data_IF_573624181408
#
_entry.id   IF_573624181408
#
_cell.length_a   1.000
_cell.length_b   1.000
_cell.length_c   1.000
_cell.angle_alpha   90.00
_cell.angle_beta   90.00
_cell.angle_gamma   90.00
#
_symmetry.space_group_name_H-M   'P 1'
#
loop_
_entity.id
_entity.type
_entity.pdbx_description
1 polymer ?
#
# COMPACT_ATOMS: atom_id res chain seq x y z
N UNK A 1 -38.34 -27.55 -26.11
CA UNK A 1 -37.21 -28.01 -25.24
C UNK A 1 -36.58 -26.48 -25.08
N UNK A 2 -37.17 -26.03 -23.53
CA UNK A 2 -37.00 -24.52 -23.57
C UNK A 2 -35.95 -24.80 -22.48
N UNK A 3 -34.76 -23.79 -22.92
CA UNK A 3 -33.66 -24.09 -22.04
C UNK A 3 -34.11 -22.66 -20.73
N UNK A 4 -34.14 -23.19 -19.67
CA UNK A 4 -34.18 -22.34 -18.44
C UNK A 4 -32.94 -21.78 -18.31
N UNK A 5 -33.39 -20.13 -18.29
CA UNK A 5 -31.97 -19.33 -17.91
C UNK A 5 -32.31 -19.02 -16.40
N UNK A 6 -31.78 -19.40 -15.59
CA UNK A 6 -31.44 -19.18 -14.05
C UNK A 6 -30.56 -18.16 -13.49
N UNK A 7 -31.10 -16.30 -13.95
CA UNK A 7 -30.45 -15.61 -13.94
C UNK A 7 -30.81 -15.62 -12.08
N UNK A 8 -30.00 -15.02 -11.73
CA UNK A 8 -29.98 -14.71 -9.81
C UNK A 8 -30.57 -13.39 -10.46
N UNK A 9 -31.88 -13.30 -9.27
CA UNK A 9 -32.33 -11.87 -9.24
C UNK A 9 -31.53 -10.75 -8.76
N UNK A 10 -31.53 -9.11 -9.13
CA UNK A 10 -30.73 -8.24 -8.35
C UNK A 10 -31.12 -8.15 -6.81
N UNK A 11 -32.23 -8.69 -6.67
CA UNK A 11 -32.71 -8.47 -5.32
C UNK A 11 -32.00 -10.01 -4.38
N UNK A 12 -31.25 -11.09 -5.04
CA UNK A 12 -30.30 -12.34 -4.30
C UNK A 12 -28.90 -11.78 -4.94
N UNK A 13 -28.46 -11.09 -5.61
CA UNK A 13 -27.13 -10.56 -5.52
C UNK A 13 -27.18 -9.51 -4.11
N UNK A 14 -27.98 -8.62 -3.97
CA UNK A 14 -28.15 -7.78 -3.23
C UNK A 14 -28.22 -8.61 -1.39
N UNK A 15 -29.19 -9.61 -1.83
CA UNK A 15 -29.17 -10.28 -0.28
C UNK A 15 -27.54 -10.73 0.03
N UNK A 16 -27.11 -11.39 -1.28
CA UNK A 16 -26.14 -11.99 -1.03
C UNK A 16 -24.99 -11.31 -0.16
N UNK A 17 -24.45 -9.93 -1.14
CA UNK A 17 -23.49 -8.86 -0.41
C UNK A 17 -23.63 -8.43 1.14
N UNK A 18 -24.89 -8.20 0.86
CA UNK A 18 -25.49 -7.74 2.65
C UNK A 18 -25.80 -9.30 3.49
N UNK A 19 -25.69 -10.17 2.93
CA UNK A 19 -25.55 -11.66 4.11
C UNK A 19 -24.02 -10.98 4.12
N UNK A 20 -23.18 -11.22 3.43
CA UNK A 20 -21.58 -11.36 3.46
C UNK A 20 -21.16 -10.20 4.45
N UNK A 21 -21.57 -9.15 4.31
CA UNK A 21 -21.19 -8.08 5.58
C UNK A 21 -21.82 -8.09 6.79
N UNK A 22 -23.20 -8.25 6.67
CA UNK A 22 -23.88 -8.45 8.04
C UNK A 22 -23.03 -9.56 8.65
N UNK A 23 -22.67 -10.71 8.25
CA UNK A 23 -22.25 -11.76 9.26
C UNK A 23 -20.84 -11.00 9.97
N UNK A 24 -19.64 -10.54 9.36
CA UNK A 24 -19.00 -9.68 9.97
C UNK A 24 -19.20 -8.60 11.28
N UNK A 25 -20.84 -8.02 11.06
CA UNK A 25 -21.06 -7.30 12.01
C UNK A 25 -21.59 -7.76 13.71
N UNK A 26 -22.19 -9.10 13.60
CA UNK A 26 -22.55 -9.94 14.75
C UNK A 26 -21.47 -10.32 15.75
N UNK A 27 -20.51 -10.58 15.40
CA UNK A 27 -19.25 -11.15 16.11
C UNK A 27 -18.84 -10.42 17.53
N UNK A 28 -18.75 -10.16 18.22
CA UNK A 28 -18.41 -9.61 19.72
C UNK A 28 -17.44 -10.88 19.59
N UNK A 29 -16.27 -10.18 19.98
CA UNK A 29 -15.04 -11.02 20.52
C UNK A 29 -14.95 -11.50 21.11
N UNK A 30 -15.80 -13.30 21.29
CA UNK A 30 -15.52 -13.62 22.36
C UNK A 30 -14.47 -14.83 22.23
N UNK A 31 -13.22 -14.46 23.07
CA UNK A 31 -12.10 -15.10 23.41
C UNK A 31 -12.40 -16.41 23.24
N UNK A 32 -13.44 -16.86 23.53
CA UNK A 32 -13.13 -18.53 24.15
C UNK A 32 -12.49 -19.70 22.58
N UNK A 33 -12.38 -18.97 21.68
CA UNK A 33 -11.85 -19.57 20.35
C UNK A 33 -11.37 -19.93 20.61
N UNK A 34 -9.73 -18.97 21.05
CA UNK A 34 -8.52 -18.89 20.76
C UNK A 34 -7.93 -20.10 21.51
N UNK A 35 -8.54 -20.42 22.78
CA UNK A 35 -7.97 -21.76 23.60
C UNK A 35 -8.12 -22.94 22.53
N UNK A 36 -9.17 -23.17 21.82
CA UNK A 36 -9.50 -24.41 21.21
C UNK A 36 -8.44 -24.49 19.62
N UNK A 37 -7.58 -23.47 19.53
CA UNK A 37 -6.87 -23.92 18.43
C UNK A 37 -5.02 -24.44 18.64
N UNK A 38 -5.14 -25.09 19.18
CA UNK A 38 -3.92 -25.90 18.88
C UNK A 38 -4.08 -26.99 17.68
N UNK A 39 -5.08 -27.43 16.83
CA UNK A 39 -5.31 -28.11 16.16
C UNK A 39 -4.79 -27.38 14.75
N UNK A 40 -4.51 -28.44 13.81
CA UNK A 40 -3.30 -27.24 12.99
C UNK A 40 -4.73 -26.88 11.86
N UNK A 41 -5.08 -25.76 11.70
CA UNK A 41 -5.98 -25.74 10.12
C UNK A 41 -5.42 -25.82 9.40
N UNK A 42 -6.40 -26.03 8.15
CA UNK A 42 -5.54 -26.33 6.68
C UNK A 42 -6.67 -25.04 6.23
N UNK A 43 -6.08 -25.04 5.00
CA UNK A 43 -6.57 -23.97 3.70
C UNK A 43 -8.05 -24.46 3.45
N UNK A 44 -8.32 -25.32 3.89
CA UNK A 44 -10.03 -26.09 3.49
C UNK A 44 -11.08 -25.53 3.95
N UNK A 45 -10.77 -24.89 5.24
CA UNK A 45 -11.32 -25.05 6.61
C UNK A 45 -11.40 -23.16 6.56
N UNK A 46 -10.58 -22.31 5.51
CA UNK A 46 -10.61 -21.01 5.85
C UNK A 46 -11.33 -20.26 4.81
N UNK A 47 -12.13 -19.39 5.08
CA UNK A 47 -13.46 -18.61 4.40
C UNK A 47 -12.67 -16.70 4.56
N UNK A 48 -12.00 -16.99 3.66
CA UNK A 48 -10.99 -15.64 3.39
C UNK A 48 -11.62 -14.30 2.86
N UNK A 49 -11.72 -13.49 3.03
CA UNK A 49 -12.56 -12.23 2.85
C UNK A 49 -12.53 -11.52 1.25
N UNK A 50 -13.52 -12.02 0.13
CA UNK A 50 -13.61 -11.52 -1.21
C UNK A 50 -12.78 -12.62 -1.91
N UNK A 51 -12.25 -13.88 -1.35
CA UNK A 51 -11.46 -14.83 -2.03
C UNK A 51 -12.20 -16.37 -1.81
N UNK A 52 -12.06 -17.03 -3.03
CA UNK A 52 -13.11 -18.51 -2.68
C UNK A 52 -12.65 -19.04 -1.24
N UNK A 53 -13.56 -19.91 -0.62
CA UNK A 53 -13.34 -20.90 0.42
C UNK A 53 -11.81 -22.20 -0.32
N UNK A 54 -11.45 -22.33 1.10
CA UNK A 54 -10.27 -23.33 0.42
C UNK A 54 -8.93 -22.90 -0.35
N UNK A 55 -9.25 -21.24 0.19
CA UNK A 55 -7.52 -20.54 -0.81
C UNK A 55 -7.30 -19.46 0.49
N UNK A 56 -5.93 -19.81 0.84
CA UNK A 56 -5.15 -18.93 1.45
C UNK A 56 -4.24 -18.03 0.73
N UNK A 57 -4.50 -16.41 0.57
CA UNK A 57 -3.52 -15.77 -0.36
C UNK A 57 -2.84 -14.83 0.56
N UNK A 58 -1.90 -15.01 1.07
CA UNK A 58 -1.03 -13.74 1.48
C UNK A 58 0.38 -13.54 0.33
N UNK A 59 -0.11 -13.29 -0.31
CA UNK A 59 1.10 -12.66 -1.27
C UNK A 59 0.66 -11.40 -1.93
N UNK A 60 -0.44 -10.71 -1.76
CA UNK A 60 -0.39 -9.48 -2.41
C UNK A 60 -0.22 -7.82 -1.37
N UNK A 61 -0.15 -8.58 0.06
CA UNK A 61 -0.49 -7.04 0.63
C UNK A 61 -1.76 -6.13 0.72
N UNK A 62 -2.69 -7.31 0.98
CA UNK A 62 -4.19 -6.98 0.68
C UNK A 62 -4.65 -6.90 2.93
N UNK A 63 -5.62 -6.46 2.62
CA UNK A 63 -6.15 -5.87 3.47
C UNK A 63 -6.71 -7.17 4.22
N UNK A 64 -6.73 -7.88 5.20
CA UNK A 64 -7.75 -9.09 5.23
C UNK A 64 -8.88 -8.95 5.44
N UNK A 65 -9.07 -8.18 6.15
CA UNK A 65 -10.83 -7.77 6.62
C UNK A 65 -11.40 -6.69 5.70
N UNK A 66 -11.02 -6.74 4.65
CA UNK A 66 -11.51 -6.41 3.06
C UNK A 66 -11.94 -4.76 3.13
N UNK A 67 -12.78 -4.46 2.32
CA UNK A 67 -12.56 -2.34 2.27
C UNK A 67 -13.78 -2.13 3.53
N UNK A 68 -13.66 -0.94 3.89
CA UNK A 68 -14.71 0.00 4.68
C UNK A 68 -16.17 -0.29 4.35
N UNK A 69 -16.85 -0.31 5.32
CA UNK A 69 -18.51 -0.63 5.21
C UNK A 69 -18.65 0.79 4.46
N UNK A 70 -18.27 1.68 4.67
CA UNK A 70 -18.51 3.01 4.81
C UNK A 70 -17.96 3.52 3.54
N UNK A 71 -17.39 2.52 2.69
CA UNK A 71 -16.65 3.10 1.06
C UNK A 71 -17.49 1.92 0.35
N UNK A 72 -18.12 0.58 0.63
CA UNK A 72 -18.68 -0.01 0.10
C UNK A 72 -20.21 0.64 -0.30
N UNK A 73 -20.93 1.42 0.91
CA UNK A 73 -21.89 1.83 1.06
C UNK A 73 -21.76 3.26 -0.12
N UNK A 74 -20.49 3.65 -0.28
CA UNK A 74 -20.46 5.09 -0.98
C UNK A 74 -20.57 4.22 -2.32
N UNK A 75 -19.81 3.09 -2.72
CA UNK A 75 -19.81 2.42 -3.79
C UNK A 75 -21.36 2.13 -4.74
N UNK A 76 -22.35 1.59 -3.28
CA UNK A 76 -23.36 0.95 -3.98
C UNK A 76 -24.30 2.51 -4.02
N UNK A 77 -24.64 3.41 -3.60
CA UNK A 77 -25.07 4.83 -3.64
C UNK A 77 -25.02 5.25 -5.05
N UNK A 78 -23.77 5.01 -5.40
CA UNK A 78 -23.60 6.13 -6.74
C UNK A 78 -23.40 5.02 -8.14
N UNK A 79 -23.63 3.70 -7.93
CA UNK A 79 -23.39 2.69 -8.64
C UNK A 79 -24.08 3.00 -10.22
N UNK A 80 -25.09 3.49 -10.11
CA UNK A 80 -25.84 4.22 -11.18
C UNK A 80 -25.28 5.23 -11.74
N UNK A 81 -23.98 6.02 -11.13
CA UNK A 81 -23.94 7.23 -12.02
C UNK A 81 -22.17 7.18 -12.71
N UNK A 82 -22.09 5.74 -13.09
CA UNK A 82 -20.90 5.35 -13.59
C UNK A 82 -20.58 6.04 -15.11
N UNK A 83 -21.64 5.85 -15.79
CA UNK A 83 -21.96 6.67 -17.20
C UNK A 83 -21.62 8.09 -17.26
N UNK A 84 -21.07 9.24 -16.14
CA UNK A 84 -21.19 10.52 -16.24
C UNK A 84 -19.89 10.55 -16.10
N UNK A 85 -19.00 11.35 -16.27
CA UNK A 85 -17.82 12.17 -16.26
C UNK A 85 -17.76 12.80 -15.27
N UNK A 86 -17.01 13.41 -14.52
CA UNK A 86 -16.96 14.36 -13.60
C UNK A 86 -17.31 15.89 -14.49
N UNK A 87 -18.45 16.21 -14.29
CA UNK A 87 -18.33 17.78 -14.87
C UNK A 87 -18.06 18.33 -13.81
N UNK A 88 -16.95 19.60 -15.08
CA UNK A 88 -16.45 20.61 -13.88
C UNK A 88 -17.71 21.96 -13.65
N UNK A 89 -18.87 21.77 -14.14
CA UNK A 89 -20.03 22.40 -13.96
C UNK A 89 -21.00 22.32 -12.69
N UNK A 90 -20.40 23.53 -11.88
CA UNK A 90 -21.63 23.68 -10.62
C UNK A 90 -22.06 23.03 -9.60
N UNK A 91 -21.31 21.18 -9.81
CA UNK A 91 -21.53 20.37 -8.31
C UNK A 91 -20.27 20.14 -7.80
N UNK A 92 -19.59 20.23 -6.96
CA UNK A 92 -18.59 19.98 -6.26
C UNK A 92 -18.09 18.57 -6.71
N UNK A 93 -17.23 18.40 -7.64
CA UNK A 93 -15.97 18.09 -8.04
C UNK A 93 -15.61 17.04 -7.13
N UNK A 94 -16.12 15.98 -7.00
CA UNK A 94 -15.38 14.78 -5.95
C UNK A 94 -14.01 14.55 -5.79
N UNK A 95 -13.13 15.00 -6.42
CA UNK A 95 -11.85 15.05 -6.40
C UNK A 95 -11.50 15.60 -5.84
N UNK A 96 -11.80 17.22 -6.10
CA UNK A 96 -11.80 18.04 -5.37
C UNK A 96 -12.13 18.17 -4.23
N UNK A 97 -12.90 17.83 -3.98
CA UNK A 97 -13.82 17.12 -2.37
C UNK A 97 -12.57 16.33 -1.54
N UNK A 98 -12.19 15.13 -1.97
CA UNK A 98 -11.23 14.40 -1.30
C UNK A 98 -10.19 15.05 -1.44
N UNK A 99 -9.52 15.85 -2.37
CA UNK A 99 -8.08 16.64 -2.47
C UNK A 99 -8.43 17.82 -0.83
N UNK A 100 -9.66 18.14 -0.87
CA UNK A 100 -9.72 19.42 -0.09
C UNK A 100 -10.19 18.65 1.74
N UNK A 101 -10.49 17.64 1.88
CA UNK A 101 -10.61 16.61 2.92
C UNK A 101 -9.41 15.81 3.46
N UNK A 102 -8.31 15.32 2.26
CA UNK A 102 -7.30 15.18 2.70
C UNK A 102 -6.06 16.23 3.27
N UNK A 103 -6.48 17.46 2.23
CA UNK A 103 -5.93 18.79 3.25
C UNK A 103 -5.88 19.00 4.82
N UNK A 104 -7.25 18.94 4.98
CA UNK A 104 -7.77 18.79 6.51
C UNK A 104 -7.37 17.60 7.11
N UNK A 105 -7.03 16.73 6.38
CA UNK A 105 -6.74 15.45 7.64
C UNK A 105 -4.83 15.57 7.91
N UNK A 106 -4.72 16.12 6.73
CA UNK A 106 -3.06 16.34 7.02
C UNK A 106 -2.81 17.83 7.88
N UNK A 107 -3.57 18.60 8.34
CA UNK A 107 -3.51 19.41 8.66
C UNK A 107 -2.85 20.65 7.96
N UNK A 108 -2.69 20.23 6.51
CA UNK A 108 -2.77 21.89 5.54
C UNK A 108 -3.40 23.08 5.65
N UNK A 109 -4.41 23.10 6.32
CA UNK A 109 -5.78 23.66 6.35
C UNK A 109 -5.78 24.34 7.52
N UNK A 110 -4.93 23.61 8.51
CA UNK A 110 -4.66 24.35 10.21
C UNK A 110 -5.24 25.84 10.75
N UNK A 111 -4.85 26.23 9.59
CA UNK A 111 -4.56 28.15 9.84
C UNK A 111 -6.51 28.85 9.24
N UNK A 112 -6.54 28.07 8.66
CA UNK A 112 -7.70 28.80 7.65
C UNK A 112 -9.07 28.53 8.73
N UNK A 113 -9.72 29.18 8.41
CA UNK A 113 -11.22 29.90 8.80
C UNK A 113 -11.68 29.35 7.67
N UNK A 114 -12.69 27.91 7.65
CA UNK A 114 -13.42 27.70 6.21
C UNK A 114 -14.46 27.91 6.42
N UNK A 115 -15.12 28.99 7.54
CA UNK A 115 -16.45 29.76 7.42
C UNK A 115 -16.17 30.71 6.70
N UNK A 116 -14.88 31.67 6.50
CA UNK A 116 -14.27 32.91 6.04
C UNK A 116 -14.35 32.58 4.44
N UNK A 117 -14.99 33.06 3.49
CA UNK A 117 -15.43 32.67 1.99
C UNK A 117 -13.65 32.86 1.12
N UNK A 118 -12.47 33.70 1.63
CA UNK A 118 -11.40 33.96 1.22
C UNK A 118 -10.92 33.05 1.60
N UNK A 119 -11.08 32.18 3.19
CA UNK A 119 -9.76 31.46 3.11
C UNK A 119 -10.63 29.83 2.48
N UNK A 120 -11.54 30.02 1.95
CA UNK A 120 -12.54 28.60 1.28
C UNK A 120 -11.74 29.10 -0.19
N UNK A 121 -11.35 29.94 -0.84
CA UNK A 121 -10.37 30.63 -2.13
C UNK A 121 -9.10 29.84 -1.62
N UNK A 122 -8.47 30.03 -0.65
CA UNK A 122 -7.23 30.15 -0.28
C UNK A 122 -6.91 28.52 -0.06
N UNK A 123 -7.72 27.85 0.28
CA UNK A 123 -7.92 26.55 0.53
C UNK A 123 -8.30 25.99 -0.80
N UNK A 124 -8.51 26.40 -1.64
CA UNK A 124 -8.59 25.94 -3.32
C UNK A 124 -7.70 25.55 -3.55
N UNK A 125 -6.09 26.89 -3.65
CA UNK A 125 -5.46 27.44 -3.91
C UNK A 125 -4.57 26.71 -3.50
N UNK A 126 -4.11 26.12 -2.22
CA UNK A 126 -2.97 25.04 -1.80
C UNK A 126 -3.23 24.03 -2.21
N UNK A 127 -2.59 23.77 -3.53
CA UNK A 127 -2.47 22.46 -4.60
C UNK A 127 -1.33 21.67 -3.50
N UNK A 128 -1.53 21.52 -2.36
CA UNK A 128 -0.63 20.44 -1.43
C UNK A 128 -0.66 19.11 -1.42
N UNK A 129 -1.99 18.20 -2.30
CA UNK A 129 -2.23 17.57 -2.36
C UNK A 129 -2.71 17.36 -3.71
N UNK A 130 -2.00 16.00 -4.22
CA UNK A 130 -2.50 15.20 -5.55
C UNK A 130 -3.29 13.87 -5.93
N UNK A 131 -3.88 13.42 -6.03
CA UNK A 131 -4.93 12.41 -6.19
C UNK A 131 -4.53 11.84 -7.15
N UNK A 132 -4.39 10.12 -7.42
CA UNK A 132 -3.67 9.91 -8.16
C UNK A 132 -4.40 7.85 -8.40
N UNK A 133 -4.36 7.36 -9.91
CA UNK A 133 -4.41 6.04 -9.29
C UNK A 133 -3.46 4.92 -8.75
N UNK A 134 -3.84 5.09 -7.77
CA UNK A 134 -2.47 4.34 -6.89
C UNK A 134 -1.56 5.04 -6.25
N UNK A 135 -0.92 5.15 -5.04
CA UNK A 135 0.50 5.87 -4.93
C UNK A 135 1.74 5.23 -6.14
N UNK A 136 1.86 4.28 -6.44
CA UNK A 136 2.27 3.59 -7.47
C UNK A 136 2.97 4.79 -8.59
N UNK A 137 1.58 5.20 -9.08
CA UNK A 137 1.41 6.53 -10.30
C UNK A 137 2.80 7.50 -10.07
N UNK A 138 2.79 7.86 -8.61
CA UNK A 138 3.60 8.83 -9.00
C UNK A 138 5.06 8.29 -8.69
N UNK A 139 5.57 7.34 -8.31
CA UNK A 139 7.00 6.66 -8.60
C UNK A 139 7.29 6.76 -9.77
N UNK A 140 6.20 6.19 -10.98
CA UNK A 140 6.42 5.95 -12.17
C UNK A 140 6.10 7.43 -12.45
N UNK A 141 5.62 8.24 -12.56
CA UNK A 141 5.63 9.61 -13.12
C UNK A 141 6.85 10.33 -12.38
N UNK A 142 7.55 10.18 -11.77
CA UNK A 142 8.62 10.65 -10.87
C UNK A 142 9.91 10.04 -11.99
N UNK A 143 9.97 9.01 -11.94
CA UNK A 143 10.83 8.50 -13.40
C UNK A 143 10.65 8.81 -14.32
N UNK A 144 9.59 9.05 -14.91
CA UNK A 144 9.38 9.46 -16.11
C UNK A 144 9.92 11.35 -16.30
N UNK A 145 9.94 11.54 -15.24
CA UNK A 145 9.88 13.37 -15.07
C UNK A 145 11.57 13.16 -15.74
N UNK A 146 12.31 12.23 -14.88
CA UNK A 146 13.48 12.39 -14.85
C UNK A 146 14.00 12.30 -15.67
N UNK A 147 13.55 11.25 -17.26
CA UNK A 147 13.62 11.27 -18.44
C UNK A 147 13.65 12.28 -19.53
N UNK A 148 12.26 12.75 -19.09
CA UNK A 148 12.00 14.30 -19.90
C UNK A 148 12.97 15.83 -19.41
N UNK A 149 13.87 15.42 -18.01
CA UNK A 149 14.64 16.52 -17.82
C UNK A 149 16.23 16.20 -18.40
N UNK A 150 16.32 15.18 -19.30
CA UNK A 150 17.55 15.01 -20.00
C UNK A 150 17.99 13.85 -19.29
N UNK A 151 17.65 12.72 -18.62
CA UNK A 151 18.16 11.60 -18.00
C UNK A 151 18.38 11.52 -16.80
N UNK A 152 19.18 11.41 -15.96
CA UNK A 152 19.87 11.06 -14.68
C UNK A 152 19.87 9.83 -14.17
N UNK A 153 20.31 9.70 -13.09
CA UNK A 153 20.37 8.70 -11.68
C UNK A 153 19.01 8.68 -10.62
N UNK A 154 18.36 7.60 -10.84
CA UNK A 154 17.50 7.53 -9.85
C UNK A 154 18.10 5.95 -8.67
N UNK A 155 18.10 6.78 -7.50
CA UNK A 155 18.47 5.81 -6.16
C UNK A 155 17.62 5.20 -5.26
N UNK A 156 17.22 3.83 -4.97
CA UNK A 156 16.63 3.28 -4.22
C UNK A 156 17.26 2.63 -3.39
N UNK A 157 16.53 2.35 -2.71
CA UNK A 157 17.14 1.09 -1.66
C UNK A 157 17.13 -0.65 -2.31
N UNK A 158 17.73 -1.74 -2.60
CA UNK A 158 17.86 -3.05 -2.81
C UNK A 158 17.77 -4.01 -1.48
N UNK A 159 16.89 -4.80 -1.32
CA UNK A 159 15.59 -4.60 -2.08
C UNK A 159 14.36 -3.84 -1.80
N UNK A 160 13.95 -3.77 -2.65
CA UNK A 160 12.66 -2.47 -2.71
C UNK A 160 11.53 -2.70 -3.35
N UNK A 161 10.36 -2.25 -3.44
CA UNK A 161 9.18 -2.77 -4.24
C UNK A 161 9.29 -3.14 -5.64
N UNK A 162 10.22 -2.27 -6.45
CA UNK A 162 10.26 -2.97 -7.95
C UNK A 162 9.86 -2.63 -8.91
N UNK A 163 8.91 -1.88 -8.40
CA UNK A 163 8.01 -0.71 -9.91
C UNK A 163 8.89 0.16 -10.63
N UNK A 164 9.55 1.25 -9.33
CA UNK A 164 10.92 1.66 -10.26
C UNK A 164 11.64 1.56 -10.97
N UNK A 165 12.41 0.16 -10.23
CA UNK A 165 13.38 -0.18 -11.12
C UNK A 165 12.84 -0.91 -12.74
N UNK A 166 11.72 -1.57 -12.52
CA UNK A 166 10.69 -2.15 -13.78
C UNK A 166 11.08 -0.96 -14.78
N UNK A 167 10.41 0.41 -14.30
CA UNK A 167 9.95 1.72 -15.14
C UNK A 167 11.38 2.31 -15.42
N UNK A 168 12.41 2.19 -14.83
CA UNK A 168 13.94 2.49 -15.46
C UNK A 168 14.55 1.43 -16.31
N UNK A 169 14.14 0.24 -16.53
CA UNK A 169 14.42 -0.67 -17.23
C UNK A 169 13.58 -0.58 -18.45
N UNK A 170 12.54 -0.34 -18.27
CA UNK A 170 11.27 -0.33 -19.67
C UNK A 170 11.88 0.76 -20.52
N UNK A 171 11.94 2.02 -19.27
CA UNK A 171 12.43 3.15 -20.33
C UNK A 171 13.84 3.35 -21.17
N UNK A 172 14.85 2.65 -20.51
CA UNK A 172 15.96 2.23 -20.90
C UNK A 172 15.88 1.32 -22.36
N UNK A 173 15.41 0.43 -22.36
CA UNK A 173 15.01 -0.69 -23.33
C UNK A 173 13.91 0.46 -24.62
N UNK A 174 13.61 1.80 -24.39
CA UNK A 174 13.46 2.47 -25.28
C UNK A 174 14.46 3.60 -25.83
N UNK A 175 15.66 3.43 -25.23
CA UNK A 175 16.54 4.21 -25.59
C UNK A 175 16.54 5.27 -24.78
N UNK A 176 16.20 5.31 -23.42
CA UNK A 176 16.04 6.69 -22.59
C UNK A 176 17.22 6.41 -21.37
N UNK A 177 17.85 7.61 -21.29
CA UNK A 177 18.87 7.72 -20.33
C UNK A 177 19.26 7.70 -18.91
N UNK A 178 17.87 7.39 -18.33
CA UNK A 178 17.47 6.50 -17.08
C UNK A 178 18.34 5.87 -16.54
N UNK A 179 19.51 5.97 -15.40
CA UNK A 179 20.25 4.97 -14.67
C UNK A 179 19.78 4.51 -13.14
N UNK A 180 19.45 3.50 -12.70
CA UNK A 180 19.17 3.00 -11.80
C UNK A 180 20.11 2.41 -10.63
N UNK A 181 20.24 3.42 -9.67
CA UNK A 181 21.28 3.21 -8.50
C UNK A 181 20.78 2.22 -7.58
N UNK A 182 21.26 1.00 -7.45
CA UNK A 182 20.87 0.67 -5.96
C UNK A 182 22.15 0.56 -4.48
N UNK A 183 21.36 0.75 -3.74
CA UNK A 183 22.57 0.65 -2.41
C UNK A 183 21.99 -0.13 -1.36
N UNK A 184 22.09 -1.47 -1.47
CA UNK A 184 21.95 -2.32 -0.05
C UNK A 184 21.31 -1.44 1.24
N UNK A 185 20.63 -2.60 1.57
CA UNK A 185 19.81 -2.55 2.77
C UNK A 185 20.76 -2.60 4.20
N UNK A 186 21.11 -2.11 5.13
CA UNK A 186 21.81 -1.95 6.22
C UNK A 186 21.26 -3.35 6.80
N UNK A 187 22.23 -3.99 7.98
CA UNK A 187 21.77 -4.70 9.15
C UNK A 187 20.46 -4.91 9.54
N UNK A 188 19.72 -6.10 9.75
CA UNK A 188 17.97 -5.83 9.82
C UNK A 188 17.17 -5.04 8.61
N UNK A 189 17.72 -5.38 7.46
CA UNK A 189 16.82 -4.69 6.23
C UNK A 189 16.30 -3.14 6.41
N UNK A 190 17.14 -2.63 7.27
CA UNK A 190 16.76 -1.22 7.04
C UNK A 190 17.57 -0.30 5.93
N UNK A 191 16.74 1.03 5.54
CA UNK A 191 17.57 2.13 4.93
C UNK A 191 18.80 2.08 5.34
N UNK A 192 20.19 2.18 4.25
CA UNK A 192 21.52 2.87 4.80
C UNK A 192 21.55 4.15 3.81
N UNK A 193 20.72 5.38 4.57
CA UNK A 193 20.29 6.59 4.36
C UNK A 193 22.12 7.00 4.37
N UNK A 194 23.19 6.63 4.82
CA UNK A 194 24.24 7.61 4.93
C UNK A 194 24.56 6.92 3.50
N UNK A 195 24.89 5.51 3.12
CA UNK A 195 25.19 4.92 1.68
C UNK A 195 24.42 5.53 0.72
N UNK A 196 23.26 5.74 1.02
CA UNK A 196 22.74 6.34 -0.33
C UNK A 196 23.22 8.02 -0.11
N UNK A 197 22.96 8.71 0.65
CA UNK A 197 23.41 10.06 0.39
C UNK A 197 24.88 10.22 -0.14
N UNK A 198 26.00 9.40 -0.17
CA UNK A 198 27.74 9.23 -0.39
C UNK A 198 26.77 8.79 -2.28
N UNK A 199 25.94 8.16 -2.49
CA UNK A 199 26.01 7.75 -3.97
C UNK A 199 24.91 9.02 -4.48
N UNK A 200 24.64 9.93 -4.09
CA UNK A 200 24.66 11.12 -4.91
C UNK A 200 25.09 11.88 -5.46
N UNK A 201 25.37 12.12 -7.04
CA UNK A 201 26.01 12.71 -7.70
C UNK A 201 25.42 13.99 -8.40
N UNK A 202 26.12 14.44 -9.20
CA UNK A 202 25.53 15.73 -10.13
C UNK A 202 24.58 14.97 -11.15
N UNK A 203 24.29 13.90 -11.42
CA UNK A 203 23.53 13.48 -12.66
C UNK A 203 22.06 13.10 -11.36
N UNK A 204 22.25 12.60 -10.02
CA UNK A 204 21.28 12.09 -9.28
C UNK A 204 20.27 12.99 -9.02
N UNK A 205 18.75 12.77 -9.67
CA UNK A 205 17.84 13.39 -10.40
C UNK A 205 16.46 13.20 -9.05
N UNK A 206 16.61 11.55 -8.52
CA UNK A 206 15.25 11.38 -7.89
C UNK A 206 16.11 10.70 -6.59
N UNK A 207 15.58 10.25 -5.56
CA UNK A 207 15.96 9.08 -4.44
C UNK A 207 14.56 8.65 -3.91
N UNK A 208 14.36 7.77 -3.81
CA UNK A 208 13.03 7.34 -3.27
C UNK A 208 13.62 6.24 -2.15
N UNK A 209 12.68 6.42 -0.85
CA UNK A 209 12.61 6.05 0.28
C UNK A 209 11.07 5.05 0.63
N UNK A 210 11.05 3.97 0.18
CA UNK A 210 10.00 3.07 0.85
C UNK A 210 9.83 2.77 1.92
N UNK A 211 8.82 3.25 2.92
CA UNK A 211 8.75 3.69 4.15
C UNK A 211 7.38 3.32 5.35
N UNK A 212 7.44 1.67 6.02
CA UNK A 212 8.12 0.93 5.81
C UNK A 212 8.77 0.63 4.41
N UNK A 213 9.54 -0.32 4.47
CA UNK A 213 10.16 -0.88 3.26
C UNK A 213 9.26 -2.19 2.83
N UNK A 214 8.99 -1.99 1.23
CA UNK A 214 8.52 -3.71 1.03
C UNK A 214 10.04 -3.81 -0.08
N UNK A 215 10.26 -5.13 0.61
CA UNK A 215 9.42 -6.29 1.28
C UNK A 215 10.15 -6.62 2.58
N UNK A 216 10.95 -6.00 3.03
CA UNK A 216 11.24 -6.04 4.43
C UNK A 216 10.37 -5.74 5.54
N UNK A 217 9.42 -4.68 5.30
CA UNK A 217 8.88 -3.88 6.53
C UNK A 217 9.16 -2.88 7.34
N UNK A 218 10.57 -2.85 7.27
CA UNK A 218 11.00 -1.98 8.05
C UNK A 218 10.98 -0.74 8.04
N UNK A 219 11.20 0.05 8.99
CA UNK A 219 11.15 1.40 9.14
C UNK A 219 12.49 2.21 9.29
N UNK A 220 12.61 3.21 9.03
CA UNK A 220 13.95 3.91 8.85
C UNK A 220 13.25 4.86 9.70
N UNK A 221 14.37 5.31 11.17
CA UNK A 221 14.08 6.35 12.32
C UNK A 221 13.71 8.01 12.09
N UNK A 222 12.51 7.94 12.30
CA UNK A 222 12.12 9.49 12.09
C UNK A 222 12.99 10.87 11.96
N UNK A 223 14.52 10.61 12.85
CA UNK A 223 15.34 11.81 13.06
C UNK A 223 16.03 11.39 12.05
N UNK A 224 16.78 10.19 11.19
CA UNK A 224 17.50 9.28 10.54
C UNK A 224 17.10 10.35 9.13
N UNK A 225 15.84 10.16 9.16
CA UNK A 225 15.27 10.57 7.81
C UNK A 225 15.20 12.08 7.30
N UNK A 226 14.95 13.05 8.98
CA UNK A 226 15.01 14.25 8.79
C UNK A 226 16.79 14.73 8.34
N UNK A 227 17.31 13.99 9.05
CA UNK A 227 18.64 14.58 8.76
C UNK A 227 19.33 14.12 7.27
N UNK A 228 18.95 13.40 6.69
CA UNK A 228 18.90 12.81 5.00
C UNK A 228 18.47 13.78 4.47
N UNK A 229 17.23 13.93 4.65
CA UNK A 229 16.62 15.29 3.73
C UNK A 229 17.48 16.11 4.01
N UNK A 230 17.63 16.54 5.02
CA UNK A 230 18.52 18.24 5.29
C UNK A 230 19.44 18.02 4.68
N UNK A 231 20.13 17.12 4.51
CA UNK A 231 21.48 17.09 3.86
C UNK A 231 21.82 16.77 2.32
N UNK A 232 20.33 16.11 1.80
CA UNK A 232 20.24 15.69 0.06
C UNK A 232 20.19 17.55 -0.71
N UNK A 233 20.79 17.28 -1.67
CA UNK A 233 21.07 18.94 -2.23
C UNK A 233 19.15 19.17 -3.04
N UNK A 234 18.65 20.45 -2.50
CA UNK A 234 17.27 20.53 -3.26
C UNK A 234 16.90 20.27 -4.90
N UNK A 235 17.97 19.96 -5.79
CA UNK A 235 17.97 20.13 -7.10
C UNK A 235 17.46 18.17 -7.03
N UNK A 236 17.45 17.61 -6.22
CA UNK A 236 16.97 16.29 -6.32
C UNK A 236 15.72 15.64 -5.56
N UNK A 237 14.92 15.81 -5.77
CA UNK A 237 13.58 15.23 -5.98
C UNK A 237 13.60 13.83 -4.68
N UNK A 238 12.79 13.56 -3.21
CA UNK A 238 13.19 12.95 -2.69
C UNK A 238 11.57 12.18 -2.40
N UNK A 239 11.37 11.24 -2.88
CA UNK A 239 10.05 10.43 -2.74
C UNK A 239 9.73 9.44 -1.76
N UNK A 240 9.28 9.95 -0.58
CA UNK A 240 8.76 9.44 0.67
C UNK A 240 7.56 8.14 0.43
N UNK A 241 7.68 6.74 0.24
CA UNK A 241 6.52 6.00 -0.22
C UNK A 241 5.91 5.49 0.82
N UNK A 242 5.02 5.84 1.47
CA UNK A 242 4.19 5.52 2.92
C UNK A 242 2.97 4.91 2.74
N UNK A 243 3.05 3.33 1.64
CA UNK A 243 1.80 2.84 1.35
C UNK A 243 1.49 1.76 2.45
N UNK A 244 2.50 1.33 3.39
CA UNK A 244 2.17 0.85 4.74
C UNK A 244 1.79 1.44 6.21
N UNK A 245 2.45 2.59 6.19
CA UNK A 245 2.68 3.20 7.05
C UNK A 245 1.67 3.19 8.26
N UNK A 246 0.66 2.99 8.01
CA UNK A 246 -0.78 2.93 8.80
C UNK A 246 -0.69 1.86 9.86
N UNK A 247 -0.01 0.80 9.57
CA UNK A 247 0.51 -0.44 10.41
C UNK A 247 1.29 -0.76 10.99
N UNK A 248 2.10 0.42 11.05
CA UNK A 248 3.02 0.92 12.08
C UNK A 248 2.97 1.30 13.73
N UNK A 249 3.72 0.25 14.62
CA UNK A 249 2.85 0.29 16.05
C UNK A 249 3.28 1.92 16.92
N UNK A 250 2.32 2.15 17.60
CA UNK A 250 2.11 3.40 18.24
C UNK A 250 3.23 4.05 18.47
N UNK A 251 3.28 5.21 18.23
CA UNK A 251 4.89 6.21 18.66
C UNK A 251 5.62 6.40 17.74
N UNK A 252 5.08 5.88 16.26
CA UNK A 252 6.10 6.20 15.22
C UNK A 252 5.17 7.61 14.14
N UNK A 253 6.16 8.42 14.59
CA UNK A 253 5.69 10.14 13.50
C UNK A 253 5.88 9.39 11.97
N UNK A 254 4.99 9.93 11.08
CA UNK A 254 4.72 9.73 9.64
C UNK A 254 5.43 10.88 8.73
N UNK A 255 6.14 10.95 7.86
CA UNK A 255 6.79 12.18 6.89
C UNK A 255 5.38 13.31 6.32
N UNK A 256 4.70 12.90 6.81
CA UNK A 256 3.46 14.06 5.80
C UNK A 256 3.81 15.19 6.10
N UNK A 257 4.48 15.83 7.03
CA UNK A 257 4.91 17.07 7.26
C UNK A 257 6.36 17.46 6.67
N UNK A 258 6.76 16.82 6.90
CA UNK A 258 8.08 16.88 5.89
C UNK A 258 7.95 16.87 4.65
N UNK A 259 6.98 16.49 3.56
CA UNK A 259 6.38 17.04 2.54
C UNK A 259 5.92 18.67 2.36
N UNK A 260 5.51 18.97 3.73
CA UNK A 260 5.46 20.55 3.49
C UNK A 260 6.23 21.27 4.02
N UNK A 261 7.46 20.58 4.59
CA UNK A 261 8.56 21.98 4.90
C UNK A 261 9.36 21.86 3.73
N UNK A 262 9.67 20.72 2.97
CA UNK A 262 10.64 20.65 2.00
C UNK A 262 10.43 21.16 0.66
N UNK A 263 11.02 21.70 -0.04
CA UNK A 263 10.66 22.13 -1.37
C UNK A 263 10.85 21.27 -2.44
N UNK A 264 11.51 19.83 -1.84
CA UNK A 264 11.58 18.98 -2.94
C UNK A 264 11.22 17.45 -2.32
N UNK A 265 10.92 17.59 -1.82
CA UNK A 265 9.88 15.98 -0.60
C UNK A 265 8.56 16.22 -1.41
N UNK A 266 8.32 15.04 -1.70
CA UNK A 266 7.18 14.11 -2.04
C UNK A 266 6.92 12.64 -0.99
N UNK A 267 5.83 13.17 -0.33
CA UNK A 267 5.08 11.73 0.51
C UNK A 267 3.91 11.14 -0.19
N UNK A 268 4.01 10.04 -0.70
CA UNK A 268 2.74 9.18 -1.12
C UNK A 268 2.30 8.44 -0.32
N UNK A 269 0.81 8.08 -0.47
CA UNK A 269 0.04 7.16 0.60
C UNK A 269 -1.08 6.76 -0.58
N UNK A 270 -1.51 5.27 -0.64
CA UNK A 270 -2.17 4.60 -1.02
C UNK A 270 -3.80 4.31 -0.21
N UNK A 271 -5.13 4.47 -0.84
CA UNK A 271 -6.25 3.67 0.01
C UNK A 271 -6.31 1.84 -0.49
N UNK A 272 -4.89 1.93 -0.68
CA UNK A 272 -4.79 -0.02 -1.14
C UNK A 272 -4.55 -0.71 -0.06
N UNK A 273 -4.26 -0.41 1.12
CA UNK A 273 -4.08 -1.20 2.27
C UNK A 273 -4.76 -0.68 3.43
N UNK A 274 -4.37 -0.05 4.36
CA UNK A 274 -5.49 -0.12 5.59
C UNK A 274 -7.09 0.32 5.29
N UNK A 275 -7.32 1.01 4.40
CA UNK A 275 -8.33 0.96 3.47
C UNK A 275 -9.21 0.12 2.89
N UNK A 276 -8.43 -0.60 2.40
CA UNK A 276 -8.89 -2.14 1.82
C UNK A 276 -9.68 -1.93 0.29
N UNK A 277 -8.69 -0.72 -0.40
CA UNK A 277 -9.53 -0.44 -2.00
C UNK A 277 -8.23 -0.67 -2.77
N UNK A 278 -7.94 -1.94 -2.54
CA UNK A 278 -6.59 -1.76 -3.57
C UNK A 278 -7.26 -2.20 -5.17
N UNK A 279 -8.03 -2.87 -5.33
CA UNK A 279 -8.87 -2.97 -6.58
C UNK A 279 -9.34 -1.90 -7.13
N UNK A 280 -9.39 -0.49 -6.23
CA UNK A 280 -10.39 1.27 -6.78
C UNK A 280 -9.67 1.51 -7.27
N UNK A 281 -7.63 1.20 -7.25
CA UNK A 281 -6.18 1.76 -7.61
C UNK A 281 -6.70 3.75 -7.04
N UNK A 282 -6.76 4.07 -6.32
CA UNK A 282 -6.68 4.93 -5.51
C UNK A 282 -5.61 5.46 -4.70
N UNK A 283 -5.04 6.63 -4.72
CA UNK A 283 -3.74 7.32 -3.83
C UNK A 283 -3.72 8.81 -3.98
N UNK A 284 -2.69 8.89 -3.23
CA UNK A 284 -2.39 10.85 -3.19
C UNK A 284 -1.06 10.54 -2.75
N UNK A 285 -0.51 12.05 -3.10
CA UNK A 285 1.15 12.83 -2.79
C UNK A 285 1.11 13.76 -2.01
N UNK A 286 1.30 14.07 -1.26
CA UNK A 286 1.67 15.27 -0.29
C UNK A 286 2.70 16.29 -0.72
N UNK A 287 2.88 17.15 -0.86
CA UNK A 287 4.36 18.32 -1.21
C UNK A 287 4.17 19.22 -1.72
N UNK A 288 5.07 20.17 -1.81
CA UNK A 288 5.36 21.81 -2.65
C UNK A 288 4.03 21.44 -3.35
N UNK A 289 3.31 22.47 -4.18
CA UNK A 289 2.63 22.61 -5.24
C UNK A 289 3.25 22.86 -6.14
N UNK A 290 4.73 23.52 -6.15
CA UNK A 290 5.47 23.40 -7.86
C UNK A 290 5.80 22.12 -7.98
N UNK A 291 6.03 20.98 -6.94
CA UNK A 291 6.01 19.65 -7.37
C UNK A 291 4.70 19.22 -8.59
N UNK A 292 3.82 19.45 -8.38
CA UNK A 292 2.69 19.56 -8.91
C UNK A 292 2.54 20.00 -10.50
N UNK A 293 3.27 20.21 -11.16
CA UNK A 293 3.54 21.46 -12.35
C UNK A 293 2.41 20.20 -13.13
N UNK A 294 2.24 20.40 -14.41
CA UNK A 294 1.14 20.21 -15.32
C UNK A 294 1.84 18.24 -15.74
N UNK A 295 3.11 18.70 -16.26
CA UNK A 295 3.84 17.71 -16.46
C UNK A 295 4.20 16.59 -15.32
N UNK A 296 4.39 16.82 -14.29
CA UNK A 296 4.46 15.96 -13.55
C UNK A 296 2.87 15.14 -12.88
N UNK A 297 1.95 16.25 -13.18
CA UNK A 297 0.82 16.38 -12.71
C UNK A 297 -0.16 15.15 -13.79
N UNK A 298 0.42 15.34 -15.03
CA UNK A 298 -0.33 14.60 -16.02
C UNK A 298 -0.01 13.32 -15.93
N UNK A 299 1.37 12.73 -15.96
CA UNK A 299 2.29 11.69 -15.93
C UNK A 299 1.00 10.72 -14.60
N UNK A 300 1.27 11.63 -13.19
CA UNK A 300 0.94 10.98 -12.07
C UNK A 300 -0.41 10.77 -12.31
N UNK A 301 -1.49 11.51 -12.49
CA UNK A 301 -2.56 11.21 -11.89
C UNK A 301 -3.83 10.93 -13.20
N UNK A 302 -3.04 11.60 -14.49
CA UNK A 302 -4.41 11.35 -15.69
C UNK A 302 -3.89 11.11 -17.04
N UNK A 303 -3.23 9.60 -16.85
CA UNK A 303 -3.11 9.33 -18.34
C UNK A 303 -4.40 8.91 -18.72
N UNK A 304 -4.74 10.34 -19.48
CA UNK A 304 -6.07 10.94 -20.45
C UNK A 304 -7.02 10.44 -19.66
N UNK A 305 -7.37 10.09 -18.60
CA UNK A 305 -8.56 9.98 -18.07
C UNK A 305 -8.55 10.65 -16.54
N UNK A 306 -10.18 10.85 -16.06
CA UNK A 306 -10.53 10.93 -14.30
C UNK A 306 -10.22 10.01 -14.03
N UNK A 307 -10.04 10.16 -12.33
CA UNK A 307 -9.98 8.61 -11.56
C UNK A 307 -11.33 8.45 -11.35
N UNK A 308 -11.08 6.97 -11.15
CA UNK A 308 -12.60 6.45 -11.30
C UNK A 308 -13.63 7.26 -10.11
N UNK A 309 -14.40 7.57 -10.51
CA UNK A 309 -16.14 8.43 -9.65
C UNK A 309 -16.18 7.58 -8.24
N UNK A 310 -16.05 6.25 -8.64
CA UNK A 310 -17.03 5.31 -7.09
C UNK A 310 -15.48 5.07 -6.23
N UNK A 311 -14.04 4.88 -7.37
CA UNK A 311 -13.16 5.22 -6.41
C UNK A 311 -12.63 6.33 -5.64
N UNK A 312 -13.23 7.44 -6.14
CA UNK A 312 -13.09 8.75 -5.15
C UNK A 312 -14.51 8.81 -4.06
N UNK A 313 -15.45 8.46 -4.24
CA UNK A 313 -16.21 8.40 -3.36
C UNK A 313 -15.87 7.42 -2.16
N UNK A 314 -15.28 6.11 -2.60
CA UNK A 314 -15.19 5.18 -1.40
C UNK A 314 -14.00 5.50 -0.62
N UNK A 315 -13.10 6.71 -1.26
CA UNK A 315 -11.90 6.97 -0.52
C UNK A 315 -12.06 7.71 0.43
N UNK A 316 -13.23 8.80 -0.19
CA UNK A 316 -13.55 9.95 0.31
C UNK A 316 -14.65 9.32 1.96
N UNK A 317 -15.30 8.66 1.72
CA UNK A 317 -15.82 7.55 3.16
C UNK A 317 -15.12 6.67 3.57
N UNK A 318 -14.04 5.92 3.27
CA UNK A 318 -12.77 5.33 3.96
C UNK A 318 -12.52 6.30 5.30
N UNK A 319 -12.13 7.56 4.63
CA UNK A 319 -11.12 8.33 5.37
C UNK A 319 -12.13 8.57 7.39
N UNK A 320 -13.56 8.70 7.13
CA UNK A 320 -14.27 8.49 7.62
C UNK A 320 -13.94 7.41 8.96
N UNK A 321 -14.37 6.28 8.41
CA UNK A 321 -14.20 4.90 9.00
C UNK A 321 -13.34 4.38 9.92
N UNK A 322 -13.07 5.26 11.07
CA UNK A 322 -11.66 5.41 12.24
C UNK A 322 -12.20 3.92 12.79
N UNK A 323 -13.06 3.31 12.70
CA UNK A 323 -13.40 1.75 13.25
C UNK A 323 -12.76 0.95 12.51
N UNK A 324 -12.94 0.87 11.37
CA UNK A 324 -12.37 -0.28 10.15
C UNK A 324 -10.34 0.52 10.16
N UNK A 325 -10.11 1.24 10.01
CA UNK A 325 -9.01 1.82 10.54
C UNK A 325 -8.41 1.05 11.26
N UNK A 326 -9.25 0.99 12.62
CA UNK A 326 -8.09 0.40 14.01
C UNK A 326 -8.45 -0.96 13.59
N UNK A 327 -9.48 -1.80 13.63
CA UNK A 327 -9.68 -3.07 13.40
C UNK A 327 -8.67 -3.64 12.21
N UNK A 328 -8.62 -2.95 11.17
CA UNK A 328 -7.70 -3.20 10.52
C UNK A 328 -6.01 -3.33 11.06
N UNK A 329 -5.79 -2.41 11.62
CA UNK A 329 -4.79 -2.07 12.55
C UNK A 329 -4.35 -3.31 13.54
N UNK A 330 -5.15 -3.34 14.45
CA UNK A 330 -4.91 -4.55 15.08
C UNK A 330 -5.36 -6.04 14.74
N UNK A 331 -6.02 -6.09 13.43
CA UNK A 331 -5.73 -7.63 12.96
C UNK A 331 -4.65 -7.57 12.34
N UNK A 332 -3.87 -6.64 11.53
CA UNK A 332 -2.21 -6.69 11.56
C UNK A 332 -1.25 -7.29 12.69
N UNK A 333 -1.58 -6.16 13.71
CA UNK A 333 -1.21 -6.50 14.90
C UNK A 333 -1.23 -7.47 15.79
N UNK A 334 -2.26 -8.18 15.82
CA UNK A 334 -2.37 -9.76 16.59
C UNK A 334 -1.68 -10.69 15.38
N UNK A 335 -1.95 -10.40 14.44
CA UNK A 335 -1.79 -11.47 13.52
C UNK A 335 0.02 -11.30 13.01
N UNK A 336 0.75 -10.60 13.45
CA UNK A 336 2.21 -10.71 13.24
C UNK A 336 2.66 -11.04 14.66
N UNK A 337 2.25 -10.60 15.57
CA UNK A 337 2.88 -11.43 17.11
C UNK A 337 2.55 -12.81 17.06
N UNK A 338 1.23 -13.54 16.26
CA UNK A 338 1.11 -14.95 16.46
C UNK A 338 2.36 -15.34 15.44
N UNK A 339 2.45 -14.74 13.90
CA UNK A 339 3.52 -15.29 13.50
C UNK A 339 4.78 -15.31 14.04
N UNK A 340 5.53 -14.00 14.60
CA UNK A 340 6.33 -14.30 15.12
C UNK A 340 6.79 -15.62 16.46
N UNK A 341 5.98 -15.87 17.14
CA UNK A 341 5.77 -17.04 18.36
C UNK A 341 5.80 -18.35 17.13
N UNK A 342 5.35 -18.16 16.31
CA UNK A 342 5.61 -19.60 15.34
C UNK A 342 6.49 -19.60 14.73
N UNK A 343 7.03 -18.34 14.34
CA UNK A 343 8.59 -18.76 13.78
C UNK A 343 9.49 -19.39 14.61
N UNK A 344 9.17 -18.37 15.80
CA UNK A 344 10.08 -18.59 17.05
C UNK A 344 10.12 -20.29 17.27
N UNK A 345 9.04 -20.85 17.09
CA UNK A 345 9.03 -22.23 17.52
C UNK A 345 9.52 -23.44 16.84
N UNK A 346 9.37 -22.51 15.21
CA UNK A 346 10.51 -23.26 14.30
C UNK A 346 11.27 -23.17 13.94
N UNK A 347 12.33 -22.14 14.55
CA UNK A 347 13.40 -21.76 14.57
C UNK A 347 13.79 -20.88 13.60
N UNK A 348 13.10 -20.28 13.12
CA UNK A 348 13.39 -19.79 11.68
C UNK A 348 13.51 -18.44 11.71
N UNK A 349 14.27 -17.54 11.24
CA UNK A 349 14.90 -16.03 11.37
C UNK A 349 13.98 -15.71 10.61
N UNK A 350 13.38 -14.09 10.91
CA UNK A 350 12.56 -13.41 10.30
C UNK A 350 13.03 -12.08 10.82
N UNK A 351 12.28 -10.90 9.81
CA UNK A 351 12.80 -9.80 10.04
C UNK A 351 11.33 -8.75 10.95
N UNK A 352 11.60 -8.13 11.76
CA UNK A 352 10.35 -7.57 12.42
C UNK A 352 10.17 -6.54 11.60
N UNK A 353 8.41 -6.43 11.64
CA UNK A 353 7.80 -5.59 10.72
C UNK A 353 7.35 -4.48 11.32
N UNK A 354 7.62 -3.30 10.49
CA UNK A 354 5.82 -2.50 10.87
C UNK A 354 5.09 -2.21 9.79
N UNK A 355 4.69 -3.22 8.84
CA UNK A 355 4.06 -3.51 7.74
C UNK A 355 2.86 -4.63 8.12
N UNK A 356 1.68 -4.93 6.94
CA UNK A 356 1.42 -5.66 6.92
C UNK A 356 1.75 -7.24 6.28
N UNK A 357 2.90 -7.23 6.42
CA UNK A 357 3.68 -8.48 5.67
C UNK A 357 5.02 -8.38 6.20
N UNK A 358 6.02 -9.37 6.47
CA UNK A 358 7.04 -9.41 6.68
C UNK A 358 7.81 -10.78 5.98
N UNK A 359 9.21 -10.59 5.77
CA UNK A 359 9.88 -11.90 5.42
C UNK A 359 10.39 -12.65 6.27
N UNK A 360 10.68 -13.94 6.32
CA UNK A 360 11.12 -14.85 6.78
C UNK A 360 12.13 -15.73 5.89
N UNK A 361 13.34 -15.78 6.60
CA UNK A 361 14.25 -17.15 6.45
C UNK A 361 13.89 -18.05 6.25
N UNK A 362 13.85 -19.76 5.12
CA UNK A 362 13.81 -20.39 5.23
C UNK A 362 14.68 -21.37 5.51
N UNK A 363 15.86 -21.28 5.54
CA UNK A 363 17.52 -21.32 5.45
C UNK A 363 17.47 -22.21 4.20
N UNK A 364 16.75 -22.59 2.97
CA UNK A 364 17.07 -23.43 2.42
C UNK A 364 16.08 -22.63 1.06
N UNK A 365 16.17 -23.42 0.05
CA UNK A 365 16.39 -22.53 -1.39
C UNK A 365 14.55 -22.16 -1.18
N UNK A 366 13.78 -21.44 -1.05
CA UNK A 366 12.54 -21.02 -0.67
C UNK A 366 11.18 -21.37 -1.92
N UNK A 367 11.88 -21.52 -3.15
CA UNK A 367 11.14 -21.60 -4.03
C UNK A 367 10.25 -23.31 -4.12
N UNK A 368 11.21 -24.46 -3.95
CA UNK A 368 10.45 -25.61 -3.25
C UNK A 368 9.32 -25.25 -2.57
N UNK A 369 9.52 -24.33 -1.27
CA UNK A 369 8.68 -24.58 -0.34
C UNK A 369 7.33 -23.98 -0.05
N UNK A 370 7.73 -22.83 -1.53
CA UNK A 370 6.58 -22.07 -1.75
C UNK A 370 5.88 -22.70 -2.69
N UNK A 371 6.30 -24.01 -3.75
CA UNK A 371 5.61 -24.89 -4.39
C UNK A 371 4.62 -25.64 -3.73
N UNK A 372 5.26 -26.42 -2.84
CA UNK A 372 4.68 -27.32 -1.45
C UNK A 372 3.81 -26.41 -1.09
N UNK A 373 3.58 -25.16 -0.68
CA UNK A 373 2.49 -24.35 0.09
C UNK A 373 1.30 -23.92 -0.87
N UNK A 374 1.75 -23.95 -2.45
CA UNK A 374 0.70 -23.81 -3.20
C UNK A 374 -0.09 -24.74 -3.69
N UNK A 375 0.21 -26.34 -3.52
CA UNK A 375 -0.44 -27.53 -3.41
C UNK A 375 -1.46 -27.37 -2.26
N UNK A 376 -0.90 -27.06 -1.38
CA UNK A 376 -1.71 -26.78 -0.17
C UNK A 376 -3.13 -25.90 -0.45
N UNK A 377 -3.01 -24.65 -1.54
CA UNK A 377 -3.88 -24.03 -1.66
C UNK A 377 -3.44 -22.36 -0.95
N UNK A 378 -2.06 -22.45 -0.50
CA UNK A 378 -1.83 -21.60 0.17
C UNK A 378 -0.70 -20.38 -0.76
N UNK A 379 -0.72 -19.33 -0.55
CA UNK A 379 -0.05 -18.65 -1.49
C UNK A 379 0.62 -17.13 -0.82
N UNK A 380 2.14 -17.47 -1.14
CA UNK A 380 3.33 -16.78 -0.48
C UNK A 380 3.83 -16.00 -1.52
N UNK A 381 4.44 -14.94 -1.09
CA UNK A 381 5.52 -14.14 -2.27
C UNK A 381 6.90 -15.25 -2.14
N UNK A 382 7.47 -15.82 -3.32
CA UNK A 382 8.24 -16.42 -3.26
C UNK A 382 9.56 -15.09 -3.43
N UNK A 383 11.09 -15.24 -2.53
CA UNK A 383 11.88 -13.99 -2.92
C UNK A 383 12.83 -14.31 -3.71
N UNK A 384 13.20 -15.87 -4.10
CA UNK A 384 14.11 -16.61 -4.98
C UNK A 384 13.62 -16.63 -6.11
N UNK A 385 12.21 -16.28 -6.50
CA UNK A 385 11.47 -16.84 -7.67
C UNK A 385 11.54 -15.50 -8.57
N UNK A 386 11.14 -15.60 -10.11
CA UNK A 386 11.35 -14.72 -10.95
C UNK A 386 11.10 -13.01 -10.87
N UNK A 387 10.04 -12.92 -10.12
CA UNK A 387 9.87 -11.88 -9.69
C UNK A 387 9.96 -11.20 -8.06
N UNK A 388 10.74 -12.50 -7.45
CA UNK A 388 12.02 -12.32 -6.04
C UNK A 388 12.50 -10.66 -6.36
N UNK A 389 13.56 -11.07 -4.91
CA UNK A 389 13.84 -9.61 -4.48
C UNK A 389 15.78 -10.01 -4.51
N UNK A 390 16.63 -9.00 -5.15
CA UNK A 390 17.84 -8.56 -4.59
C UNK A 390 18.38 -9.11 -3.49
N UNK A 391 19.16 -9.95 -2.86
CA UNK A 391 19.63 -10.07 -1.70
C UNK A 391 18.69 -10.57 -0.48
N UNK A 392 17.50 -11.44 -1.00
CA UNK A 392 16.82 -12.29 0.00
C UNK A 392 16.46 -13.73 -0.60
N UNK A 393 17.66 -14.10 -0.73
CA UNK A 393 17.68 -15.38 -0.92
C UNK A 393 17.25 -16.40 0.03
N UNK A 394 16.28 -17.32 0.10
CA UNK A 394 16.10 -18.58 0.75
C UNK A 394 14.76 -17.80 1.67
N UNK A 395 14.53 -16.19 1.34
CA UNK A 395 13.69 -16.02 1.77
C UNK A 395 11.87 -16.14 1.10
N UNK A 396 10.70 -16.02 2.02
CA UNK A 396 9.39 -15.68 1.83
C UNK A 396 8.83 -14.63 2.07
N UNK A 397 8.31 -13.91 1.67
CA UNK A 397 7.20 -13.05 2.15
C UNK A 397 5.51 -12.67 2.36
N UNK A 398 5.84 -13.04 3.34
CA UNK A 398 4.25 -13.34 3.78
C UNK A 398 3.65 -12.04 4.33
N UNK A 399 2.49 -11.68 3.48
CA UNK A 399 0.91 -11.05 4.34
C UNK A 399 0.96 -11.69 5.46
N UNK A 400 0.13 -10.47 6.35
CA UNK A 400 -0.52 -10.79 7.59
C UNK A 400 -1.82 -11.03 6.98
N UNK A 401 -2.55 -12.51 7.72
CA UNK A 401 -3.72 -12.85 7.30
C UNK A 401 -4.93 -12.11 8.52
N UNK A 402 -5.60 -12.91 8.47
CA UNK A 402 -6.70 -13.37 9.62
C UNK A 402 -6.25 -14.05 9.88
N UNK A 403 -6.66 -14.43 11.51
CA UNK A 403 -6.09 -15.18 12.08
C UNK A 403 -6.19 -16.68 11.93
N UNK A 404 -7.32 -16.70 11.30
CA UNK A 404 -7.87 -18.34 10.36
C UNK A 404 -6.39 -18.93 9.54
N UNK A 405 -6.08 -17.47 8.41
CA UNK A 405 -5.27 -17.54 7.23
C UNK A 405 -3.49 -17.88 7.59
N UNK A 406 -3.55 -17.20 8.72
CA UNK A 406 -2.21 -17.37 9.44
C UNK A 406 -1.85 -18.33 10.29
N UNK A 407 -2.90 -19.40 10.45
CA UNK A 407 -3.05 -20.93 11.18
C UNK A 407 -2.68 -21.60 9.95
N UNK A 408 -3.58 -21.40 8.77
CA UNK A 408 -3.56 -22.18 7.68
C UNK A 408 -2.57 -22.29 7.01
N UNK A 409 -1.87 -21.36 6.91
CA UNK A 409 -0.12 -20.94 6.53
C UNK A 409 0.88 -21.74 7.61
N UNK A 410 0.99 -21.22 8.80
CA UNK A 410 1.79 -22.23 9.74
C UNK A 410 1.70 -23.79 9.44
N UNK A 411 0.27 -24.36 9.47
CA UNK A 411 0.49 -25.83 9.51
C UNK A 411 0.62 -25.92 8.25
N UNK A 412 0.63 -25.75 7.20
CA UNK A 412 1.05 -26.08 5.80
C UNK A 412 2.58 -25.64 5.46
N UNK A 413 3.38 -24.94 6.61
CA UNK A 413 4.49 -24.09 6.27
C UNK A 413 4.94 -25.45 7.35
N UNK A 414 5.07 -26.07 8.25
CA UNK A 414 5.58 -27.02 8.60
C UNK A 414 5.46 -28.56 8.29
N UNK A 415 4.18 -28.75 7.45
CA UNK A 415 4.58 -29.96 6.55
C UNK A 415 5.34 -29.23 5.25
N UNK A 416 6.05 -28.29 4.71
CA UNK A 416 6.74 -28.25 3.76
C UNK A 416 8.08 -27.85 3.88
N UNK A 417 8.33 -27.47 5.18
CA UNK A 417 9.78 -27.54 5.56
C UNK A 417 10.02 -29.23 5.72
N UNK A 418 9.53 -30.32 5.98
CA UNK A 418 9.37 -31.38 5.65
C UNK A 418 9.28 -31.94 6.78
#
# INVERSE_FOLDING_TARGET
MARQQTGLSRRDFIKGAVAGGAGVLAVKPDYAWAQTLLSGRTAAEVQGTGIPKGIVRLSYNENPIGPSPMAIEAIMGHANEVHRYHASTNTRNPEQYLALKLKRFHGVLADLNLRNPDDQKEAIRRQHIFVCHGSERILIAAVTKVLENGGGEVIEAAPAYGSVARTVGFLQSKGGSVEMVHVPLKAGHVHDLEAMQQAITDRTKLVIITNPNNPTGTLTPRDELERFISAVPERVLIIIDEAYIHFAEPGYQDAMDLGLKHKNVLVSRTFSKVYGLAGMRIGYALGPPALFDYGFGFYAAKDWGSINRLAILAATAALDDKDHIRRSQETIWQGKRYLYEEFDKLGLSYTPTQSSFMVADMEQPSTPIVARLREKNVFVRDADGPLGYVNLSNHIRISVGLMEENEAFITALKGALG
#
